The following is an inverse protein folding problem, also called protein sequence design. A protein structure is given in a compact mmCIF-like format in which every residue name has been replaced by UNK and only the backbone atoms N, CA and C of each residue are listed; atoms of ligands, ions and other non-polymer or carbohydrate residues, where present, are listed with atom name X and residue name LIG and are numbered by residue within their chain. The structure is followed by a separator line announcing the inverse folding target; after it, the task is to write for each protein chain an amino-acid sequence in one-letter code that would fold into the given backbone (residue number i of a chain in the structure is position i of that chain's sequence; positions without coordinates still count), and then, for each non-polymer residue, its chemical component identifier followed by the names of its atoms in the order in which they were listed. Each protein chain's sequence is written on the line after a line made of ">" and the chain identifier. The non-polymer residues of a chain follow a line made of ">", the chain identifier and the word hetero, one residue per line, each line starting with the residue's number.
data_IF_165933929409
#
_entry.id   IF_165933929409
#
_cell.length_a   1.000
_cell.length_b   1.000
_cell.length_c   1.000
_cell.angle_alpha   90.00
_cell.angle_beta   90.00
_cell.angle_gamma   90.00
#
_symmetry.space_group_name_H-M   'P 1'
#
loop_
_entity.id
_entity.type
_entity.pdbx_description
1 polymer ?
#
# COMPACT_ATOMS: atom_id res chain seq x y z
N UNK A 1 -17.96 -57.15 29.92
CA UNK A 1 -18.75 -55.55 29.05
C UNK A 1 -17.65 -54.60 29.19
N UNK A 2 -17.53 -54.15 28.28
CA UNK A 2 -16.26 -52.57 27.94
C UNK A 2 -17.14 -51.89 28.44
N UNK A 3 -16.86 -50.65 29.04
CA UNK A 3 -17.30 -49.50 29.86
C UNK A 3 -16.70 -48.03 28.87
N UNK A 4 -17.24 -48.02 27.32
CA UNK A 4 -16.73 -46.73 26.70
C UNK A 4 -17.06 -45.48 28.01
N UNK A 5 -16.03 -44.99 27.99
CA UNK A 5 -16.01 -43.47 28.93
C UNK A 5 -16.41 -42.39 27.88
N UNK A 6 -17.80 -41.86 27.74
CA UNK A 6 -17.99 -40.77 27.20
C UNK A 6 -17.29 -39.16 27.42
N UNK A 7 -16.65 -38.62 26.24
CA UNK A 7 -15.87 -37.66 26.14
C UNK A 7 -16.59 -36.21 26.92
N UNK A 8 -17.00 -35.91 27.36
CA UNK A 8 -17.63 -34.43 27.90
C UNK A 8 -16.84 -33.28 27.67
N UNK A 9 -16.55 -32.93 26.78
CA UNK A 9 -15.03 -31.73 25.81
C UNK A 9 -15.98 -30.84 25.36
N UNK A 10 -17.34 -30.46 25.73
CA UNK A 10 -17.95 -29.50 25.06
C UNK A 10 -18.41 -28.70 25.82
N UNK A 11 -17.78 -28.52 27.14
CA UNK A 11 -18.47 -27.65 28.58
C UNK A 11 -18.00 -25.35 27.50
N UNK A 12 -19.32 -25.12 28.10
CA UNK A 12 -19.28 -23.75 27.99
C UNK A 12 -17.32 -23.13 28.19
N UNK A 13 -17.00 -23.39 29.38
CA UNK A 13 -15.44 -23.03 30.18
C UNK A 13 -14.64 -23.08 28.91
N UNK A 14 -14.79 -24.21 28.12
CA UNK A 14 -13.73 -25.14 27.01
C UNK A 14 -13.73 -23.97 25.81
N UNK A 15 -15.17 -23.14 25.78
CA UNK A 15 -15.17 -22.41 24.49
C UNK A 15 -14.97 -20.60 24.98
N UNK A 16 -14.92 -20.68 26.40
CA UNK A 16 -14.34 -19.53 26.89
C UNK A 16 -12.78 -19.30 26.78
N UNK A 17 -12.18 -20.06 27.27
CA UNK A 17 -10.59 -20.28 27.37
C UNK A 17 -10.17 -20.09 25.95
N UNK A 18 -11.08 -20.73 24.65
CA UNK A 18 -10.48 -20.84 23.43
C UNK A 18 -10.65 -19.72 22.61
N UNK A 19 -11.72 -18.69 23.18
CA UNK A 19 -12.00 -17.22 22.81
C UNK A 19 -11.11 -16.36 23.07
N UNK A 20 -10.73 -16.56 25.01
CA UNK A 20 -9.58 -15.95 25.06
C UNK A 20 -8.39 -16.17 24.54
N UNK A 21 -7.65 -17.05 24.44
CA UNK A 21 -7.02 -17.47 23.54
C UNK A 21 -6.70 -16.97 22.01
N UNK A 22 -7.52 -17.14 21.18
CA UNK A 22 -7.75 -16.71 20.11
C UNK A 22 -7.61 -15.10 19.88
N UNK A 23 -8.24 -14.39 20.78
CA UNK A 23 -8.22 -12.96 20.57
C UNK A 23 -6.56 -12.33 21.18
N UNK A 24 -6.04 -13.48 22.11
CA UNK A 24 -4.54 -12.22 22.13
C UNK A 24 -4.04 -12.70 20.87
N UNK A 25 -4.29 -14.12 20.06
CA UNK A 25 -3.49 -14.30 18.50
C UNK A 25 -4.03 -13.33 17.52
N UNK A 26 -5.04 -12.79 17.62
CA UNK A 26 -5.52 -11.22 16.55
C UNK A 26 -4.98 -10.39 17.32
N UNK A 27 -4.55 -10.12 18.05
CA UNK A 27 -3.62 -8.65 18.69
C UNK A 27 -2.52 -8.99 18.52
N UNK A 28 -1.74 -9.78 18.15
CA UNK A 28 -0.37 -10.02 17.78
C UNK A 28 -0.40 -9.97 16.77
N UNK A 29 -1.64 -10.28 15.55
CA UNK A 29 -0.67 -10.67 13.83
C UNK A 29 -1.45 -9.20 13.56
N UNK A 30 -2.54 -8.63 14.19
CA UNK A 30 -2.85 -7.39 13.91
C UNK A 30 -1.64 -6.53 13.09
N UNK A 31 -1.10 -6.29 14.42
CA UNK A 31 0.13 -4.73 14.45
C UNK A 31 1.10 -5.92 13.63
N UNK A 32 1.59 -6.68 12.88
CA UNK A 32 2.39 -7.43 12.45
C UNK A 32 2.13 -7.28 11.17
N UNK A 33 0.81 -7.69 10.85
CA UNK A 33 0.46 -7.77 9.33
C UNK A 33 0.37 -6.43 8.86
N UNK A 34 -0.26 -5.81 9.19
CA UNK A 34 -0.46 -3.77 8.94
C UNK A 34 1.02 -2.72 8.98
N UNK A 35 2.13 -3.05 9.43
CA UNK A 35 3.35 -3.14 9.27
C UNK A 35 4.17 -3.50 7.86
N UNK A 36 3.46 -4.44 7.49
CA UNK A 36 4.13 -5.16 5.70
C UNK A 36 3.42 -3.90 4.67
N UNK A 37 2.08 -4.04 5.22
CA UNK A 37 1.19 -3.47 4.30
C UNK A 37 1.57 -2.09 4.21
N UNK A 38 1.69 -1.08 5.22
CA UNK A 38 2.67 0.36 5.13
C UNK A 38 4.24 0.36 3.95
N UNK A 39 4.81 -0.83 4.38
CA UNK A 39 6.04 -0.98 3.67
C UNK A 39 5.74 -1.27 1.96
N UNK A 40 4.96 -2.38 1.50
CA UNK A 40 4.58 -2.36 0.12
C UNK A 40 4.07 -1.22 -0.55
N UNK A 41 2.79 -0.41 0.60
CA UNK A 41 2.56 0.65 -0.38
C UNK A 41 3.39 1.83 -0.36
N UNK A 42 4.86 2.10 0.50
CA UNK A 42 5.82 3.03 -0.11
C UNK A 42 6.65 2.46 -1.04
N UNK A 43 6.74 1.10 -1.65
CA UNK A 43 7.74 0.63 -2.34
C UNK A 43 7.16 0.56 -3.62
N UNK A 44 5.51 0.76 -3.97
CA UNK A 44 4.92 0.60 -4.83
C UNK A 44 4.63 2.25 -5.36
N UNK A 45 5.10 3.10 -4.24
CA UNK A 45 4.82 4.47 -4.22
C UNK A 45 6.55 5.09 -5.37
N UNK A 46 7.27 4.22 -4.42
CA UNK A 46 8.94 4.77 -4.86
C UNK A 46 9.34 3.77 -6.44
N UNK A 47 8.12 3.14 -6.65
CA UNK A 47 8.30 2.44 -8.29
C UNK A 47 7.64 3.38 -8.91
N UNK A 48 6.45 4.34 -8.80
CA UNK A 48 5.54 4.93 -9.34
C UNK A 48 6.30 6.36 -9.35
N UNK A 49 6.95 6.89 -9.00
CA UNK A 49 8.32 7.93 -8.84
C UNK A 49 8.88 8.03 -10.23
N UNK A 50 9.62 6.30 -10.44
CA UNK A 50 10.77 6.23 -10.85
C UNK A 50 9.76 6.22 -12.55
N UNK A 51 8.43 4.89 -12.37
CA UNK A 51 7.79 5.28 -13.61
C UNK A 51 7.81 6.85 -14.16
N UNK A 52 6.94 7.39 -13.60
CA UNK A 52 6.67 8.88 -13.44
C UNK A 52 7.72 9.95 -14.14
N UNK A 53 9.19 9.39 -13.49
CA UNK A 53 10.73 10.01 -14.13
C UNK A 53 10.56 9.82 -15.37
N UNK A 54 10.92 8.54 -15.55
CA UNK A 54 11.34 7.97 -17.04
C UNK A 54 10.19 8.83 -17.97
N UNK A 55 8.52 8.70 -17.65
CA UNK A 55 7.72 9.87 -18.65
C UNK A 55 7.79 11.17 -18.61
N UNK A 56 8.72 12.10 -17.68
CA UNK A 56 9.30 13.33 -17.79
C UNK A 56 9.80 13.28 -18.81
N UNK A 57 11.21 12.30 -18.17
CA UNK A 57 12.15 12.27 -19.17
C UNK A 57 11.79 12.07 -21.14
N UNK A 58 10.77 11.30 -21.00
CA UNK A 58 10.22 11.03 -22.11
C UNK A 58 9.34 12.73 -23.32
N UNK A 59 8.93 13.33 -21.83
CA UNK A 59 8.25 14.14 -22.42
C UNK A 59 9.54 15.46 -22.75
N UNK A 60 10.71 15.41 -21.59
CA UNK A 60 11.67 16.29 -22.42
C UNK A 60 12.30 16.14 -23.54
N UNK A 61 12.62 14.62 -23.98
CA UNK A 61 13.15 14.60 -25.56
C UNK A 61 12.00 14.95 -26.88
N UNK A 62 10.93 14.81 -26.57
CA UNK A 62 9.62 15.03 -27.57
C UNK A 62 9.30 16.40 -27.24
N UNK A 63 9.48 17.58 -26.46
CA UNK A 63 9.02 18.83 -26.38
C UNK A 63 10.31 19.94 -26.22
N UNK A 64 11.11 19.32 -25.42
CA UNK A 64 12.44 20.35 -25.19
C UNK A 64 12.17 20.80 -23.54
N UNK A 65 11.10 20.84 -23.15
CA UNK A 65 11.17 20.82 -22.00
C UNK A 65 10.35 19.94 -20.92
N UNK A 66 10.52 20.63 -19.48
CA UNK A 66 9.83 19.82 -18.51
C UNK A 66 8.72 20.26 -18.24
N UNK A 67 7.35 18.79 -17.88
CA UNK A 67 5.82 19.66 -17.59
C UNK A 67 6.11 20.26 -16.45
N UNK A 68 5.28 21.18 -16.55
CA UNK A 68 5.10 21.92 -15.18
C UNK A 68 4.30 21.22 -14.52
N UNK A 69 3.47 19.87 -14.57
CA UNK A 69 2.97 19.34 -13.40
C UNK A 69 2.54 17.85 -13.78
N UNK A 70 2.06 17.23 -13.04
CA UNK A 70 1.36 16.10 -13.57
C UNK A 70 0.15 15.67 -14.45
N UNK A 71 -0.41 16.58 -14.47
CA UNK A 71 -1.63 16.62 -15.23
C UNK A 71 -1.46 17.16 -17.03
N UNK A 72 0.03 17.80 -17.03
CA UNK A 72 0.60 18.30 -18.45
C UNK A 72 0.70 16.67 -19.01
N UNK A 73 1.21 15.82 -17.60
CA UNK A 73 1.75 14.26 -19.08
C UNK A 73 0.23 13.51 -18.99
N UNK A 74 -0.14 13.93 -18.42
CA UNK A 74 -1.89 12.82 -18.50
C UNK A 74 -2.78 13.46 -19.51
N UNK A 75 -2.48 15.30 -20.39
CA UNK A 75 -3.70 15.32 -21.02
C UNK A 75 -2.54 15.06 -22.41
N UNK A 76 -1.15 15.06 -22.13
CA UNK A 76 -0.21 14.82 -23.40
C UNK A 76 0.27 13.44 -23.71
N UNK A 77 -1.17 12.49 -22.51
CA UNK A 77 -1.37 10.85 -22.80
C UNK A 77 0.23 9.94 -22.67
N UNK A 78 1.36 10.81 -21.58
CA UNK A 78 2.05 10.15 -20.87
C UNK A 78 1.80 9.14 -19.87
N UNK A 79 0.48 9.78 -18.95
CA UNK A 79 0.20 9.22 -17.81
C UNK A 79 -1.46 9.15 -17.74
N UNK A 80 -1.25 7.72 -17.52
CA UNK A 80 -3.29 7.39 -17.47
C UNK A 80 -3.60 8.50 -16.05
N UNK A 81 -4.95 9.20 -15.82
CA UNK A 81 -5.53 9.68 -14.71
C UNK A 81 -5.69 8.75 -13.81
N UNK A 82 -6.18 7.88 -14.05
CA UNK A 82 -6.25 6.58 -12.57
C UNK A 82 -4.89 6.16 -12.32
N UNK A 83 -3.93 6.44 -12.44
CA UNK A 83 -2.58 6.10 -11.68
C UNK A 83 -2.22 7.29 -11.58
N UNK A 84 -2.63 8.37 -11.53
CA UNK A 84 -1.82 9.59 -11.09
C UNK A 84 -1.55 9.74 -9.76
N UNK A 85 -2.02 8.80 -8.50
CA UNK A 85 -2.10 8.90 -7.44
C UNK A 85 -1.13 7.58 -6.83
N UNK A 86 -0.50 7.74 -5.78
CA UNK A 86 0.52 7.28 -4.93
C UNK A 86 -0.51 5.72 -4.37
N UNK A 87 -0.41 4.52 -3.84
CA UNK A 87 -1.35 3.70 -3.12
C UNK A 87 -0.96 4.26 -1.71
N UNK A 88 -0.30 5.78 -1.14
CA UNK A 88 -0.23 5.68 -0.08
C UNK A 88 -1.21 6.81 0.60
N UNK A 89 -2.28 7.49 -0.60
CA UNK A 89 -2.42 8.60 -0.95
C UNK A 89 -1.69 9.99 -0.70
N UNK A 90 -0.73 10.01 -1.01
CA UNK A 90 0.34 11.07 -1.27
C UNK A 90 0.47 11.72 -2.58
N UNK A 91 0.44 12.77 -3.00
CA UNK A 91 0.30 13.49 -4.36
C UNK A 91 1.71 13.65 -4.49
N UNK A 92 1.86 13.43 -6.26
CA UNK A 92 3.54 13.80 -6.45
C UNK A 92 3.63 15.28 -7.05
N UNK A 93 4.60 15.57 -7.29
CA UNK A 93 4.90 17.22 -7.17
C UNK A 93 6.29 16.71 -8.35
N UNK A 94 6.29 17.59 -9.52
CA UNK A 94 7.58 17.56 -10.83
C UNK A 94 8.37 19.08 -10.55
N UNK A 95 9.46 19.12 -10.27
CA UNK A 95 9.79 20.43 -9.56
C UNK A 95 10.50 20.74 -11.33
N UNK A 96 11.34 22.06 -11.22
CA UNK A 96 11.09 23.18 -12.64
C UNK A 96 12.52 22.34 -13.06
N UNK A 97 13.36 20.96 -12.67
CA UNK A 97 14.23 20.64 -13.02
C UNK A 97 13.95 18.86 -13.54
N UNK A 98 12.73 18.95 -13.62
CA UNK A 98 12.18 17.78 -14.31
C UNK A 98 12.22 16.32 -13.25
N UNK A 99 12.61 16.78 -11.58
CA UNK A 99 12.95 15.61 -11.11
C UNK A 99 11.41 15.10 -9.86
N UNK A 100 10.94 14.38 -10.20
CA UNK A 100 9.57 13.85 -9.45
C UNK A 100 9.83 13.19 -7.78
N UNK A 101 9.05 14.09 -7.23
CA UNK A 101 9.29 13.70 -6.13
C UNK A 101 7.76 13.58 -5.27
N UNK A 102 7.84 12.91 -4.15
CA UNK A 102 6.51 12.46 -3.70
C UNK A 102 6.34 13.73 -2.47
N UNK A 103 5.13 14.32 -2.23
CA UNK A 103 4.60 15.57 -1.44
C UNK A 103 4.53 14.56 0.30
N UNK A 104 5.21 14.11 0.99
CA UNK A 104 4.69 13.73 2.23
C UNK A 104 4.52 15.14 2.75
N UNK A 105 2.99 15.12 2.89
CA UNK A 105 2.50 15.92 3.55
C UNK A 105 2.84 14.77 5.22
N UNK A 106 3.32 15.08 5.54
CA UNK A 106 3.20 14.46 7.24
C UNK A 106 1.93 14.23 8.04
#
# INVERSE_FOLDING_TARGET
>A
MKYTKSQKAFTLIEMLVVLLVITILIFVAIPNITKHSKSINNKGCEAFVNMVQGQVEAYEMEFHTYPASVNELVNKGFLQESRAKCSNGNSIIIDKDGKVSEDKSS
#
